data_IF_505765043620
#
_entry.id   IF_505765043620
#
_cell.length_a   1.000
_cell.length_b   1.000
_cell.length_c   1.000
_cell.angle_alpha   90.00
_cell.angle_beta   90.00
_cell.angle_gamma   90.00
#
_symmetry.space_group_name_H-M   'P 1'
#
loop_
_entity.id
_entity.type
_entity.pdbx_description
1 polymer ?
#
# COMPACT_ATOMS: atom_id res chain seq x y z
N UNK A 1 -17.18 -16.44 -6.29
CA UNK A 1 -18.23 -16.48 -6.80
C UNK A 1 -18.15 -16.80 -8.61
N UNK A 2 -18.63 -18.35 -8.64
CA UNK A 2 -18.60 -18.55 -10.05
C UNK A 2 -19.81 -18.43 -10.61
N UNK A 3 -19.77 -17.42 -11.60
CA UNK A 3 -20.79 -16.97 -12.44
C UNK A 3 -20.60 -17.29 -13.98
N UNK A 4 -21.87 -17.58 -14.48
CA UNK A 4 -21.74 -18.32 -15.77
C UNK A 4 -22.34 -17.64 -16.93
N UNK A 5 -21.94 -16.41 -17.55
CA UNK A 5 -22.74 -15.67 -18.61
C UNK A 5 -23.72 -16.39 -19.59
N UNK A 6 -24.56 -16.28 -19.80
CA UNK A 6 -25.71 -16.93 -21.00
C UNK A 6 -25.48 -16.12 -21.85
N UNK A 7 -24.55 -14.81 -21.90
CA UNK A 7 -24.54 -14.15 -23.44
C UNK A 7 -22.89 -14.19 -24.02
N UNK A 8 -22.04 -15.23 -22.98
CA UNK A 8 -20.62 -15.32 -23.43
C UNK A 8 -19.99 -16.67 -23.80
N UNK A 9 -20.51 -17.60 -24.68
CA UNK A 9 -19.52 -18.77 -24.53
C UNK A 9 -18.53 -19.02 -24.61
N UNK A 10 -18.13 -20.04 -23.57
CA UNK A 10 -16.85 -20.37 -23.70
C UNK A 10 -16.19 -19.70 -22.21
N UNK A 11 -16.44 -18.81 -21.73
CA UNK A 11 -15.51 -18.03 -20.71
C UNK A 11 -16.14 -18.15 -19.14
N UNK A 12 -15.72 -18.42 -18.53
CA UNK A 12 -15.22 -18.21 -16.60
C UNK A 12 -15.14 -17.13 -16.16
N UNK A 13 -15.35 -16.05 -15.82
CA UNK A 13 -14.93 -15.08 -15.06
C UNK A 13 -15.11 -15.55 -13.87
N UNK A 14 -13.14 -15.43 -13.05
CA UNK A 14 -13.51 -15.68 -11.77
C UNK A 14 -13.17 -14.54 -10.82
N UNK A 15 -13.90 -14.20 -9.69
CA UNK A 15 -13.91 -12.78 -9.04
C UNK A 15 -13.45 -13.88 -7.53
N UNK A 16 -12.51 -13.44 -7.34
CA UNK A 16 -11.53 -13.90 -6.06
C UNK A 16 -11.35 -12.69 -5.22
N UNK A 17 -12.51 -12.36 -4.60
CA UNK A 17 -12.18 -11.27 -3.04
C UNK A 17 -10.92 -11.85 -1.84
N UNK A 18 -9.97 -11.28 -2.27
CA UNK A 18 -8.87 -11.56 -1.07
C UNK A 18 -9.55 -11.27 0.38
N UNK A 19 -10.26 -11.41 0.98
CA UNK A 19 -10.30 -10.83 2.32
C UNK A 19 -9.37 -11.91 3.34
N UNK A 20 -8.90 -10.89 4.52
CA UNK A 20 -7.83 -11.13 5.80
C UNK A 20 -8.80 -12.04 6.19
N UNK A 21 -8.72 -13.81 6.34
CA UNK A 21 -9.34 -14.59 7.02
C UNK A 21 -8.26 -14.38 8.39
N UNK A 22 -8.44 -14.15 9.29
CA UNK A 22 -8.25 -14.03 10.97
C UNK A 22 -7.86 -16.12 11.15
N UNK A 23 -8.31 -16.82 10.41
CA UNK A 23 -8.03 -18.81 10.64
C UNK A 23 -6.75 -18.83 10.51
N UNK A 24 -6.25 -19.98 11.30
CA UNK A 24 -4.94 -20.43 11.31
C UNK A 24 -4.51 -21.46 10.57
N UNK A 25 -3.27 -20.99 9.64
CA UNK A 25 -3.11 -21.47 8.50
C UNK A 25 -2.88 -22.88 7.95
N UNK A 26 -3.90 -23.91 7.13
CA UNK A 26 -3.96 -25.01 6.78
C UNK A 26 -2.58 -25.87 6.89
N UNK A 27 -2.27 -26.60 7.58
CA UNK A 27 -1.10 -27.47 7.44
C UNK A 27 -0.64 -28.14 5.86
N UNK A 28 -0.43 -26.78 5.09
CA UNK A 28 0.11 -27.41 3.64
C UNK A 28 1.42 -27.57 3.82
N UNK A 29 2.01 -28.73 3.68
CA UNK A 29 3.88 -28.84 3.97
C UNK A 29 4.72 -27.09 3.37
N UNK A 30 6.05 -27.47 3.38
CA UNK A 30 6.81 -26.40 3.10
C UNK A 30 7.08 -25.95 2.23
N UNK A 31 6.16 -26.51 0.93
CA UNK A 31 6.10 -26.33 -0.19
C UNK A 31 5.34 -25.05 -0.35
N UNK A 32 4.52 -25.25 0.32
CA UNK A 32 3.04 -24.23 -0.15
C UNK A 32 3.34 -22.77 0.35
N UNK A 33 4.32 -22.44 1.09
CA UNK A 33 4.55 -21.29 1.55
C UNK A 33 5.55 -20.14 0.57
N UNK A 34 6.16 -21.48 -0.34
CA UNK A 34 6.85 -21.16 -1.66
C UNK A 34 5.50 -20.12 -2.58
N UNK A 35 4.30 -21.41 -2.67
CA UNK A 35 3.37 -20.65 -3.80
C UNK A 35 2.94 -19.98 -3.81
N UNK A 36 2.32 -19.87 -2.75
CA UNK A 36 1.77 -18.27 -2.24
C UNK A 36 2.37 -17.33 -0.90
N UNK A 37 3.06 -16.83 -2.21
CA UNK A 37 4.00 -15.49 -1.31
C UNK A 37 3.44 -14.28 -1.31
N UNK A 38 1.79 -14.27 -1.88
CA UNK A 38 1.10 -13.05 -1.41
C UNK A 38 0.42 -13.49 -0.11
N UNK A 39 0.10 -14.29 -0.01
CA UNK A 39 -0.71 -14.48 1.43
C UNK A 39 -0.02 -14.98 2.78
N UNK A 40 1.51 -15.42 2.77
CA UNK A 40 2.68 -15.10 3.55
C UNK A 40 2.71 -13.49 3.74
N UNK A 41 2.62 -12.77 2.35
CA UNK A 41 2.82 -11.12 2.97
C UNK A 41 1.61 -10.68 3.96
N UNK A 42 0.65 -10.79 3.43
CA UNK A 42 -0.40 -10.54 4.22
C UNK A 42 -0.55 -10.85 5.65
N UNK A 43 -0.49 -12.25 6.05
CA UNK A 43 -0.11 -12.94 7.10
C UNK A 43 0.79 -12.01 8.00
N UNK A 44 2.19 -11.64 7.54
CA UNK A 44 3.65 -10.80 7.88
C UNK A 44 2.80 -9.34 8.25
N UNK A 45 1.80 -8.80 7.32
CA UNK A 45 1.65 -7.61 7.57
C UNK A 45 0.37 -7.39 8.55
N UNK A 46 -0.65 -8.53 9.11
CA UNK A 46 -1.49 -8.75 10.11
C UNK A 46 -0.54 -8.89 11.03
N UNK A 47 0.83 -9.55 11.39
CA UNK A 47 1.48 -9.92 12.47
C UNK A 47 1.88 -8.59 12.85
N UNK A 48 2.16 -7.60 11.94
CA UNK A 48 2.35 -6.07 12.26
C UNK A 48 1.12 -5.66 13.16
N UNK A 49 0.09 -5.83 12.55
CA UNK A 49 -1.21 -5.24 13.39
C UNK A 49 -1.63 -5.87 15.03
N UNK A 50 -0.97 -6.84 14.93
CA UNK A 50 -1.09 -7.54 16.28
C UNK A 50 -0.36 -6.95 17.30
N UNK A 51 1.26 -7.07 16.81
CA UNK A 51 2.38 -6.19 17.57
C UNK A 51 2.39 -5.15 17.90
N UNK A 52 1.51 -4.07 17.13
CA UNK A 52 1.48 -2.91 17.50
C UNK A 52 -0.26 -2.39 18.68
N UNK A 53 -1.05 -3.29 18.13
CA UNK A 53 -1.92 -3.57 19.46
C UNK A 53 -1.29 -4.02 21.07
N UNK A 54 -0.30 -4.79 20.81
CA UNK A 54 0.41 -4.95 21.83
C UNK A 54 0.87 -4.00 22.77
N UNK A 55 1.98 -3.39 21.49
CA UNK A 55 3.02 -2.53 22.24
C UNK A 55 1.97 -1.08 22.27
N UNK A 56 0.93 -0.69 21.85
CA UNK A 56 -0.11 0.19 22.45
C UNK A 56 -1.04 -0.04 23.74
N UNK A 57 -1.14 -1.13 23.71
CA UNK A 57 -1.80 -1.77 24.69
C UNK A 57 -0.37 -2.13 25.96
N UNK A 58 0.53 -1.80 25.70
CA UNK A 58 1.59 -2.03 26.78
C UNK A 58 1.79 0.07 27.60
N UNK A 59 1.68 0.53 26.39
CA UNK A 59 2.13 1.93 26.10
C UNK A 59 1.09 2.40 27.68
N UNK A 60 -0.64 2.13 27.15
CA UNK A 60 -1.68 2.51 27.93
C UNK A 60 -1.79 1.89 29.09
N UNK A 61 -1.03 1.15 29.26
CA UNK A 61 -1.54 -0.20 30.49
C UNK A 61 -1.62 0.64 32.04
N UNK A 62 -1.10 1.96 32.17
CA UNK A 62 -1.16 2.14 33.57
C UNK A 62 -2.64 2.90 33.68
N UNK A 63 -2.73 1.61 35.11
CA UNK A 63 -4.81 2.47 35.55
C UNK A 63 -5.05 3.52 35.67
N UNK A 64 -4.08 4.82 36.19
CA UNK A 64 -4.40 6.15 35.90
C UNK A 64 -3.50 7.08 34.87
N UNK A 65 -3.84 6.91 34.07
CA UNK A 65 -3.36 7.87 32.86
C UNK A 65 -2.85 8.81 33.20
N UNK A 66 -1.69 9.31 33.13
CA UNK A 66 -1.38 11.07 34.11
C UNK A 66 -1.90 11.39 32.12
N UNK A 67 -2.05 12.91 32.90
CA UNK A 67 -2.31 13.79 32.06
C UNK A 67 -1.51 13.80 30.76
N UNK A 68 -0.14 13.91 31.01
CA UNK A 68 1.18 13.58 30.11
C UNK A 68 0.40 12.68 29.10
N UNK A 69 0.85 11.80 29.01
CA UNK A 69 0.34 10.47 28.50
C UNK A 69 -1.28 10.92 27.49
N UNK A 70 -2.13 11.00 28.60
CA UNK A 70 -2.93 11.59 27.36
C UNK A 70 -3.32 12.68 26.49
N UNK A 71 -2.21 13.49 26.90
CA UNK A 71 -1.95 15.01 26.10
C UNK A 71 -1.07 14.47 24.73
N UNK A 72 -0.13 13.56 24.72
CA UNK A 72 0.01 12.79 24.14
C UNK A 72 -0.63 11.74 22.77
N UNK A 73 -1.41 11.17 23.62
CA UNK A 73 -2.91 10.58 22.65
C UNK A 73 -3.19 11.47 21.85
N UNK A 74 -3.91 12.38 22.87
CA UNK A 74 -4.53 13.33 21.79
C UNK A 74 -3.99 14.07 20.59
N UNK A 75 -3.03 14.47 21.10
CA UNK A 75 -1.57 15.13 20.02
C UNK A 75 -1.54 14.16 18.79
N UNK A 76 -1.02 12.50 19.03
CA UNK A 76 -1.02 11.74 17.72
C UNK A 76 -2.12 11.96 16.99
N UNK A 77 -3.53 11.13 17.73
CA UNK A 77 -4.59 11.78 16.96
C UNK A 77 -4.75 12.94 15.92
N UNK A 78 -5.05 13.71 16.39
CA UNK A 78 -5.08 15.39 16.03
C UNK A 78 -4.20 15.38 14.85
N UNK A 79 -2.70 14.91 15.05
CA UNK A 79 -1.86 14.44 14.08
C UNK A 79 -2.08 14.05 12.64
N UNK A 80 -2.62 13.14 13.25
CA UNK A 80 -3.17 12.06 12.22
C UNK A 80 -4.64 12.41 11.23
N UNK A 81 -4.98 12.85 12.30
CA UNK A 81 -6.53 13.30 11.67
C UNK A 81 -5.84 14.67 11.07
N UNK A 82 -5.29 15.41 10.86
CA UNK A 82 -4.82 16.56 10.40
C UNK A 82 -3.77 16.43 8.61
N UNK A 83 -3.20 15.70 8.62
CA UNK A 83 -2.38 14.51 7.99
C UNK A 83 -3.27 13.64 6.70
N UNK A 84 -4.49 12.94 7.05
CA UNK A 84 -5.50 12.55 6.72
C UNK A 84 -6.12 13.30 6.02
N UNK A 85 -6.50 14.23 6.86
CA UNK A 85 -7.30 15.30 5.99
C UNK A 85 -6.44 16.59 5.13
N UNK A 86 -5.26 16.44 5.15
CA UNK A 86 -4.82 17.24 4.03
C UNK A 86 -4.75 16.29 2.59
N UNK A 87 -4.58 14.70 2.79
CA UNK A 87 -4.18 14.04 1.74
C UNK A 87 -5.96 13.49 0.87
N UNK A 88 -6.57 13.02 1.90
CA UNK A 88 -7.85 13.18 1.47
C UNK A 88 -8.55 13.83 0.65
N UNK A 89 -8.46 15.40 0.58
CA UNK A 89 -9.01 16.73 -0.09
C UNK A 89 -8.59 16.70 -1.35
N UNK A 90 -7.00 16.02 -1.03
CA UNK A 90 -6.54 15.81 -2.98
C UNK A 90 -6.74 14.81 -3.47
N UNK A 91 -7.14 13.63 -3.00
CA UNK A 91 -7.84 12.41 -3.37
C UNK A 91 -9.44 12.93 -4.20
N UNK A 92 -9.46 11.59 -5.19
CA UNK A 92 -10.27 11.51 -6.15
C UNK A 92 -11.60 11.51 -4.72
N UNK A 93 -13.01 11.77 -5.94
CA UNK A 93 -13.98 12.08 -5.08
C UNK A 93 -14.78 10.52 -4.23
N UNK A 94 -14.36 9.67 -5.27
CA UNK A 94 -14.66 7.83 -4.62
C UNK A 94 -14.15 7.93 -3.23
N UNK A 95 -12.58 7.91 -3.43
CA UNK A 95 -11.95 7.99 -1.73
C UNK A 95 -12.43 8.83 -0.92
N UNK A 96 -12.40 10.10 -1.12
CA UNK A 96 -12.85 11.17 0.00
C UNK A 96 -13.89 10.52 0.48
N UNK A 97 -15.49 9.93 0.11
CA UNK A 97 -16.35 9.14 0.20
C UNK A 97 -16.42 8.02 1.26
N UNK A 98 -15.52 6.89 0.24
CA UNK A 98 -15.14 5.97 1.06
C UNK A 98 -14.72 6.18 2.42
N UNK A 99 -13.77 7.14 2.48
CA UNK A 99 -12.35 6.99 4.28
C UNK A 99 -13.49 8.45 4.85
N UNK A 100 -14.46 8.95 4.67
CA UNK A 100 -15.07 10.21 5.49
C UNK A 100 -15.69 9.31 6.88
N UNK A 101 -16.15 8.27 7.07
CA UNK A 101 -16.38 7.98 7.82
C UNK A 101 -15.54 7.41 9.21
N UNK A 102 -14.26 6.82 8.59
CA UNK A 102 -12.81 6.64 8.83
C UNK A 102 -12.42 8.33 9.69
N UNK A 103 -12.35 8.86 8.77
CA UNK A 103 -11.73 10.53 8.81
C UNK A 103 -12.50 10.98 10.49
N UNK A 104 -14.18 10.81 10.18
CA UNK A 104 -14.97 11.48 11.30
C UNK A 104 -14.63 10.88 12.99
N UNK A 105 -14.14 9.86 12.61
CA UNK A 105 -14.07 8.44 13.59
C UNK A 105 -12.28 9.21 14.17
N UNK A 106 -11.78 8.89 13.79
CA UNK A 106 -10.40 9.44 14.18
C UNK A 106 -10.41 11.68 14.25
N UNK A 107 -11.20 12.52 14.02
CA UNK A 107 -11.24 13.44 13.85
C UNK A 107 -11.76 13.64 15.63
N UNK A 108 -12.80 13.02 15.74
CA UNK A 108 -13.68 12.73 17.47
C UNK A 108 -12.62 12.49 18.29
N UNK A 109 -11.27 11.46 17.89
CA UNK A 109 -10.55 11.50 19.07
C UNK A 109 -11.26 10.28 20.13
N UNK A 110 -10.29 10.05 20.98
CA UNK A 110 -10.82 9.16 21.96
C UNK A 110 -10.92 9.31 23.16
N UNK A 111 -11.72 8.86 24.08
CA UNK A 111 -11.84 9.67 25.38
C UNK A 111 -11.31 9.28 26.16
N UNK A 112 -10.17 9.55 26.71
CA UNK A 112 -9.69 9.06 28.20
C UNK A 112 -10.83 8.59 29.22
N UNK A 113 -10.07 7.14 29.74
CA UNK A 113 -11.30 6.86 30.41
C UNK A 113 -10.84 7.21 31.86
N UNK A 114 -11.68 7.36 32.80
CA UNK A 114 -11.45 7.75 34.26
C UNK A 114 -10.53 6.91 34.98
N UNK A 115 -10.54 5.49 34.81
CA UNK A 115 -10.04 4.30 35.49
C UNK A 115 -9.65 3.34 34.40
N UNK A 116 -8.39 3.03 33.80
CA UNK A 116 -7.90 2.42 32.85
C UNK A 116 -8.02 0.68 33.36
N UNK A 117 -8.99 0.05 33.42
CA UNK A 117 -9.13 -1.21 34.06
C UNK A 117 -8.95 -2.48 33.06
N UNK A 118 -9.04 -2.05 31.66
CA UNK A 118 -9.18 -3.11 30.49
C UNK A 118 -8.18 -2.22 29.40
N UNK A 119 -8.05 -3.26 28.36
CA UNK A 119 -7.59 -2.88 26.91
C UNK A 119 -8.75 -1.87 26.05
N UNK A 120 -9.24 -1.27 26.35
CA UNK A 120 -10.64 -0.82 25.75
C UNK A 120 -10.01 0.45 25.15
N UNK A 121 -9.17 1.37 25.86
CA UNK A 121 -8.82 2.54 25.53
C UNK A 121 -8.16 2.58 24.56
N UNK A 122 -6.96 1.27 24.86
CA UNK A 122 -5.77 1.48 23.84
C UNK A 122 -6.00 0.87 22.49
N UNK A 123 -7.20 -0.22 22.37
CA UNK A 123 -7.63 -1.11 21.56
C UNK A 123 -8.69 0.48 20.79
N UNK A 124 -9.08 1.02 21.35
CA UNK A 124 -10.09 2.33 20.74
C UNK A 124 -9.30 3.23 20.05
N UNK A 125 -8.06 3.21 20.47
CA UNK A 125 -6.71 4.37 20.00
C UNK A 125 -6.30 3.59 18.83
N UNK A 126 -6.03 2.18 18.54
CA UNK A 126 -5.40 1.78 17.71
C UNK A 126 -6.43 1.68 16.49
N UNK A 127 -8.16 1.30 17.07
CA UNK A 127 -8.64 1.07 15.92
C UNK A 127 -8.89 2.66 15.10
N UNK A 128 -9.07 4.04 16.28
CA UNK A 128 -9.06 4.53 15.66
C UNK A 128 -7.95 5.61 14.60
N UNK A 129 -6.68 4.80 14.80
CA UNK A 129 -5.36 5.00 14.04
C UNK A 129 -5.22 3.78 12.91
N UNK A 130 -6.32 3.05 12.65
CA UNK A 130 -6.02 2.11 11.43
C UNK A 130 -7.13 2.41 10.91
N UNK A 131 -8.43 2.64 10.93
CA UNK A 131 -8.96 3.09 10.41
C UNK A 131 -9.09 3.84 8.99
N UNK A 132 -8.66 4.75 8.77
CA UNK A 132 -8.28 5.25 7.99
C UNK A 132 -7.72 4.98 6.80
N UNK A 133 -6.20 4.03 7.43
CA UNK A 133 -5.62 3.80 6.46
C UNK A 133 -5.99 2.67 5.64
N UNK A 134 -7.10 1.66 6.48
CA UNK A 134 -8.10 0.28 6.15
C UNK A 134 -8.36 0.49 5.05
N UNK A 135 -9.28 1.85 5.53
CA UNK A 135 -10.97 2.46 4.64
C UNK A 135 -10.05 3.04 3.20
N UNK A 136 -9.08 3.03 2.79
CA UNK A 136 -8.18 3.59 1.51
C UNK A 136 -7.98 2.69 1.21
N UNK A 137 -7.66 1.16 1.67
CA UNK A 137 -7.28 0.32 0.75
C UNK A 137 -8.75 -0.68 0.45
N UNK A 138 -9.93 -0.29 1.42
CA UNK A 138 -10.76 -1.11 0.99
C UNK A 138 -11.79 -0.19 0.38
N UNK A 139 -11.78 1.14 -0.47
CA UNK A 139 -12.03 1.76 -1.37
C UNK A 139 -10.95 1.37 -2.94
N UNK A 140 -10.31 0.78 -2.81
CA UNK A 140 -9.69 0.12 -4.08
C UNK A 140 -10.73 -0.46 -5.04
N UNK A 141 -10.88 0.06 -6.19
CA UNK A 141 -12.01 -1.06 -7.04
C UNK A 141 -11.31 -1.72 -8.35
N UNK A 142 -11.71 -2.78 -8.67
CA UNK A 142 -11.20 -3.23 -9.58
C UNK A 142 -11.91 -2.59 -11.27
N UNK A 143 -11.01 -2.15 -11.84
CA UNK A 143 -12.24 -1.17 -13.06
C UNK A 143 -12.45 -2.47 -13.85
N UNK A 144 -12.21 -3.68 -14.01
CA UNK A 144 -12.57 -4.84 -14.51
C UNK A 144 -13.81 -5.28 -14.08
N UNK A 145 -14.10 -5.19 -12.72
CA UNK A 145 -15.63 -5.49 -12.11
C UNK A 145 -16.47 -4.77 -12.21
N UNK A 146 -15.99 -3.37 -13.31
CA UNK A 146 -17.75 -2.72 -13.57
C UNK A 146 -18.08 -2.83 -15.46
N UNK A 147 -18.36 -3.86 -15.99
CA UNK A 147 -18.85 -4.40 -17.14
C UNK A 147 -20.13 -4.37 -17.30
N UNK A 148 -20.81 -4.34 -16.22
CA UNK A 148 -22.36 -4.24 -16.16
C UNK A 148 -23.08 -2.98 -15.95
N UNK A 149 -22.93 -1.58 -16.79
CA UNK A 149 -23.46 -0.31 -16.63
C UNK A 149 -24.85 -0.85 -16.00
N UNK A 150 -25.44 0.12 -14.92
CA UNK A 150 -26.71 0.11 -14.39
C UNK A 150 -27.39 0.32 -15.41
N UNK A 151 -28.78 -0.51 -15.69
CA UNK A 151 -29.67 0.34 -16.67
C UNK A 151 -30.26 1.92 -16.96
N UNK A 152 -30.02 2.67 -16.18
CA UNK A 152 -30.04 3.95 -15.53
C UNK A 152 -28.74 4.56 -15.87
N UNK A 153 -27.59 4.37 -15.96
CA UNK A 153 -26.18 5.33 -16.22
C UNK A 153 -26.25 6.18 -17.24
N UNK A 154 -26.76 7.29 -16.74
CA UNK A 154 -26.30 8.30 -17.72
C UNK A 154 -25.28 8.67 -17.97
N UNK A 155 -25.60 8.46 -19.74
CA UNK A 155 -24.13 9.28 -20.78
C UNK A 155 -23.50 10.56 -19.90
N UNK A 156 -22.35 10.33 -19.25
CA UNK A 156 -21.74 10.93 -18.70
C UNK A 156 -21.17 10.58 -16.85
N UNK A 157 -21.85 9.84 -16.46
CA UNK A 157 -21.23 9.55 -14.93
C UNK A 157 -20.38 8.29 -15.25
N UNK A 158 -19.15 7.79 -15.83
CA UNK A 158 -18.74 6.96 -15.69
C UNK A 158 -17.98 7.13 -14.35
N UNK A 159 -18.21 5.65 -13.65
CA UNK A 159 -18.03 5.55 -12.25
C UNK A 159 -16.76 5.65 -11.85
N UNK A 160 -16.64 6.53 -11.16
CA UNK A 160 -15.11 6.97 -10.62
C UNK A 160 -14.40 6.02 -10.50
N UNK A 161 -13.49 4.92 -10.91
CA UNK A 161 -12.93 3.58 -10.33
C UNK A 161 -11.26 4.08 -9.29
N UNK A 162 -11.23 3.79 -8.85
CA UNK A 162 -10.01 3.88 -7.37
C UNK A 162 -9.30 3.25 -7.64
N UNK A 163 -7.77 3.75 -8.37
CA UNK A 163 -6.92 2.86 -8.61
C UNK A 163 -5.68 2.35 -7.43
N UNK A 164 -5.17 1.37 -7.05
CA UNK A 164 -4.54 1.00 -5.92
C UNK A 164 -3.25 1.49 -6.55
N UNK A 165 -2.46 2.37 -7.03
CA UNK A 165 -1.51 3.06 -7.22
C UNK A 165 -1.69 4.09 -6.49
N UNK A 166 -3.17 4.80 -6.95
CA UNK A 166 -3.32 5.93 -6.05
C UNK A 166 -3.42 5.96 -4.56
N UNK A 167 -3.49 4.72 -3.98
CA UNK A 167 -3.75 4.43 -2.76
C UNK A 167 -2.68 4.21 -2.13
N UNK A 168 -1.53 3.35 -3.18
CA UNK A 168 -0.21 3.43 -2.57
C UNK A 168 0.52 4.73 -2.04
N UNK A 169 0.33 5.33 -3.38
CA UNK A 169 1.02 6.87 -3.15
C UNK A 169 0.70 7.50 -2.01
N UNK A 170 -0.78 7.79 -1.86
CA UNK A 170 -1.41 8.54 -0.52
C UNK A 170 -0.82 7.46 0.71
N UNK A 171 -0.65 6.64 0.74
CA UNK A 171 -0.35 5.56 2.30
C UNK A 171 1.00 6.18 2.44
N UNK A 172 1.72 6.06 1.43
CA UNK A 172 3.47 6.20 1.33
C UNK A 172 3.92 7.82 2.11
N UNK A 173 2.78 8.99 1.44
CA UNK A 173 3.06 10.12 2.08
C UNK A 173 2.48 10.37 3.27
N UNK A 174 1.35 9.53 3.76
CA UNK A 174 0.87 9.21 4.82
C UNK A 174 1.84 9.00 6.40
N UNK A 175 2.63 8.07 5.68
CA UNK A 175 3.63 7.51 6.16
C UNK A 175 5.18 7.78 6.94
N UNK A 176 5.35 8.87 5.58
CA UNK A 176 6.25 9.68 5.65
C UNK A 176 6.01 10.78 6.82
N UNK A 177 4.81 11.19 6.22
CA UNK A 177 4.37 12.25 6.95
C UNK A 177 3.44 12.17 8.71
N UNK A 178 3.84 10.79 8.83
CA UNK A 178 2.96 10.26 10.16
C UNK A 178 4.62 10.03 10.97
N UNK A 179 5.62 9.91 10.46
CA UNK A 179 6.84 9.37 10.90
C UNK A 179 7.78 10.74 11.47
N UNK A 180 7.71 11.85 10.84
CA UNK A 180 8.37 13.67 10.55
C UNK A 180 7.56 13.98 11.92
N UNK A 181 5.50 13.62 12.13
CA UNK A 181 4.78 14.38 12.93
C UNK A 181 5.14 13.95 14.23
N UNK A 182 5.66 12.61 14.38
CA UNK A 182 5.79 11.78 15.89
C UNK A 182 7.32 12.25 16.37
N UNK A 183 8.22 12.63 15.16
CA UNK A 183 9.33 12.94 15.78
C UNK A 183 9.11 15.01 16.41
N UNK A 184 8.34 15.49 15.72
CA UNK A 184 8.39 17.02 15.86
C UNK A 184 7.16 16.76 17.40
N UNK A 185 6.27 15.72 17.46
CA UNK A 185 5.65 15.96 18.69
C UNK A 185 7.01 15.35 20.25
N UNK A 186 7.79 14.47 19.47
CA UNK A 186 8.93 14.07 20.50
C UNK A 186 9.67 15.55 20.97
N UNK A 187 9.93 15.74 20.22
CA UNK A 187 10.90 17.26 20.79
C UNK A 187 9.97 17.86 21.31
N UNK A 188 8.65 18.63 21.74
CA UNK A 188 8.17 19.41 22.15
C UNK A 188 7.21 18.34 24.00
N UNK A 189 7.19 17.09 23.83
CA UNK A 189 6.68 16.28 24.76
C UNK A 189 7.44 16.39 25.81
N UNK A 190 6.37 16.25 27.15
CA UNK A 190 7.48 15.85 28.50
C UNK A 190 7.42 14.20 28.51
N UNK A 191 7.44 13.39 27.65
CA UNK A 191 7.04 11.99 27.08
C UNK A 191 7.24 11.97 26.01
N UNK A 192 8.76 12.27 25.69
CA UNK A 192 9.03 11.74 24.52
C UNK A 192 9.29 10.19 23.49
N UNK A 193 9.67 8.98 24.37
CA UNK A 193 9.35 8.04 24.56
C UNK A 193 8.15 7.55 24.19
N UNK A 194 6.81 7.83 24.47
CA UNK A 194 5.46 7.76 24.44
C UNK A 194 5.01 8.03 23.40
N UNK A 195 5.60 9.15 22.56
CA UNK A 195 5.05 9.84 21.41
C UNK A 195 5.91 8.77 20.35
N UNK A 196 7.28 8.78 20.18
CA UNK A 196 7.59 8.18 19.64
C UNK A 196 6.98 7.00 19.45
N UNK A 197 6.50 5.51 20.49
CA UNK A 197 6.18 4.72 20.13
C UNK A 197 4.81 4.66 19.47
N UNK A 198 3.80 5.40 19.99
CA UNK A 198 2.22 6.04 19.38
C UNK A 198 2.71 6.16 18.64
N UNK A 199 3.74 7.50 17.49
CA UNK A 199 3.78 7.90 16.30
C UNK A 199 4.24 6.51 14.85
N UNK A 200 5.49 5.77 15.77
CA UNK A 200 5.23 4.13 15.49
C UNK A 200 4.57 2.97 15.14
N UNK A 201 3.35 3.21 16.02
CA UNK A 201 2.26 2.45 16.28
C UNK A 201 1.72 2.73 14.50
N UNK A 202 1.47 4.11 15.30
CA UNK A 202 0.62 5.01 13.88
C UNK A 202 0.64 4.62 12.55
N UNK A 203 2.14 4.61 12.30
CA UNK A 203 3.01 4.46 10.83
C UNK A 203 3.37 2.74 10.37
N UNK A 204 3.32 2.09 11.77
CA UNK A 204 3.34 0.58 11.42
C UNK A 204 2.29 0.61 11.08
N UNK A 205 0.92 1.03 11.18
CA UNK A 205 -0.98 0.38 10.72
C UNK A 205 -1.01 0.75 9.25
N UNK A 206 -0.45 2.25 9.18
CA UNK A 206 -0.21 2.67 7.60
C UNK A 206 0.32 1.52 7.06
N UNK A 207 1.94 1.22 6.95
CA UNK A 207 3.05 0.29 6.88
C UNK A 207 2.07 -1.43 6.39
N UNK A 208 1.67 -1.87 7.54
CA UNK A 208 0.67 -3.28 7.02
C UNK A 208 -0.42 -2.85 6.10
N UNK A 209 -1.64 -1.35 6.13
CA UNK A 209 -1.98 -1.41 4.73
C UNK A 209 -1.40 -1.23 3.57
N UNK A 210 -0.36 -0.65 3.86
CA UNK A 210 0.54 -0.29 2.63
C UNK A 210 0.94 -1.64 1.80
N UNK A 211 1.26 -2.72 2.80
CA UNK A 211 1.70 -3.93 2.31
C UNK A 211 0.24 -4.81 1.91
N UNK A 212 -0.60 -4.64 2.28
CA UNK A 212 -2.13 -5.32 1.83
C UNK A 212 -2.23 -4.81 0.33
N UNK A 213 -1.63 -3.33 0.56
CA UNK A 213 -2.40 -2.53 -1.02
C UNK A 213 -1.56 -3.82 -2.22
N UNK A 214 -0.56 -4.43 -1.90
CA UNK A 214 0.64 -4.78 -2.91
C UNK A 214 -0.31 -5.70 -3.49
N UNK A 215 -0.88 -6.32 -3.58
CA UNK A 215 -1.64 -7.60 -4.42
C UNK A 215 -2.83 -6.67 -5.24
N UNK A 216 -3.04 -5.87 -4.68
CA UNK A 216 -3.82 -4.49 -5.72
C UNK A 216 -3.06 -4.08 -7.03
N UNK A 217 -1.42 -4.03 -7.34
CA UNK A 217 -1.06 -3.65 -8.21
C UNK A 217 -0.90 -4.35 -9.45
N UNK A 218 -0.89 -3.81 -10.69
CA UNK A 218 -0.93 -4.50 -11.85
C UNK A 218 0.79 -3.49 -11.98
N UNK A 219 1.43 -4.27 -12.57
CA UNK A 219 2.82 -4.44 -13.03
C UNK A 219 2.79 -4.62 -15.17
N UNK A 220 3.19 -3.39 -15.27
CA UNK A 220 3.47 -3.59 -16.95
C UNK A 220 4.61 -4.77 -17.21
N UNK A 221 5.39 -3.70 -16.35
CA UNK A 221 7.12 -4.93 -16.47
C UNK A 221 7.60 -5.14 -14.97
N UNK A 222 8.72 -5.47 -15.26
CA UNK A 222 9.60 -6.00 -13.79
C UNK A 222 10.09 -4.94 -13.36
N UNK A 223 10.81 -4.15 -14.19
CA UNK A 223 11.29 -2.71 -14.18
C UNK A 223 10.26 -2.25 -13.11
N UNK A 224 8.92 -2.02 -13.18
CA UNK A 224 7.91 -1.06 -12.71
C UNK A 224 7.66 -1.54 -11.19
N UNK A 225 7.74 -2.94 -11.44
CA UNK A 225 7.62 -3.87 -10.07
C UNK A 225 8.48 -4.07 -9.29
N UNK A 226 10.06 -3.62 -9.83
CA UNK A 226 11.23 -3.25 -8.75
C UNK A 226 11.39 -2.14 -8.22
N UNK A 227 10.78 -0.95 -8.73
CA UNK A 227 10.68 0.16 -8.82
C UNK A 227 9.14 0.50 -7.23
N UNK A 228 8.43 -0.40 -7.30
CA UNK A 228 7.29 -0.17 -6.68
C UNK A 228 7.74 -0.94 -5.07
N UNK A 229 8.17 -2.22 -5.29
CA UNK A 229 9.08 -3.08 -4.48
C UNK A 229 10.28 -1.73 -3.42
N UNK A 230 10.97 -0.97 -4.44
CA UNK A 230 11.82 -0.18 -3.72
C UNK A 230 10.86 0.86 -2.99
N UNK A 231 10.10 1.05 -3.19
CA UNK A 231 9.14 2.16 -2.57
C UNK A 231 8.78 2.18 -0.96
N UNK A 232 8.17 0.51 -1.06
CA UNK A 232 7.68 -0.08 0.03
C UNK A 232 9.25 -0.36 1.12
N UNK A 233 10.04 -0.92 0.21
CA UNK A 233 11.31 -1.17 1.17
C UNK A 233 11.91 0.13 2.12
N UNK A 234 11.65 1.25 1.27
CA UNK A 234 12.13 2.25 1.91
C UNK A 234 11.26 2.92 2.73
N UNK A 235 9.73 2.88 2.78
CA UNK A 235 8.75 3.05 3.98
C UNK A 235 8.99 2.35 4.93
N UNK A 236 9.66 0.85 4.78
CA UNK A 236 9.72 -0.13 6.12
C UNK A 236 11.06 0.49 6.54
N UNK A 237 12.14 0.80 5.83
CA UNK A 237 13.52 0.66 6.72
C UNK A 237 13.32 1.97 7.14
N UNK A 238 12.55 3.17 7.27
CA UNK A 238 12.21 4.40 7.38
C UNK A 238 11.30 3.69 8.76
N UNK A 239 10.51 2.70 8.77
CA UNK A 239 10.03 2.27 9.91
C UNK A 239 10.89 1.86 11.13
N UNK A 240 11.65 1.02 10.58
CA UNK A 240 12.49 0.48 11.04
C UNK A 240 13.67 1.42 11.80
N UNK A 241 13.86 2.65 11.35
CA UNK A 241 14.92 3.46 11.84
C UNK A 241 13.86 4.46 13.11
N UNK A 242 12.48 4.30 12.84
CA UNK A 242 11.64 5.20 13.61
C UNK A 242 11.19 4.48 15.06
N UNK A 243 11.45 2.83 15.08
CA UNK A 243 11.69 1.65 16.05
C UNK A 243 12.84 1.69 16.76
N UNK A 244 14.02 2.13 16.42
CA UNK A 244 15.23 2.83 17.05
C UNK A 244 15.32 3.75 17.63
N UNK A 245 14.72 4.64 17.05
CA UNK A 245 14.61 6.03 17.67
C UNK A 245 14.12 6.28 19.11
N UNK A 246 12.32 5.18 19.15
CA UNK A 246 11.47 5.01 20.26
C UNK A 246 12.29 4.53 21.01
N UNK A 247 13.13 3.66 20.72
CA UNK A 247 13.80 2.57 22.13
C UNK A 247 14.99 3.83 22.44
N UNK A 248 15.82 4.24 21.45
CA UNK A 248 16.64 5.11 21.85
C UNK A 248 16.16 6.09 23.16
N UNK A 249 15.16 6.97 22.25
CA UNK A 249 14.53 7.54 23.61
C UNK A 249 13.82 7.16 24.41
N UNK A 250 14.05 5.89 25.12
CA UNK A 250 13.38 5.65 26.06
C UNK A 250 11.99 5.02 26.18
N UNK A 251 11.89 4.12 25.15
CA UNK A 251 10.54 3.82 25.11
C UNK A 251 10.18 2.61 26.48
N UNK A 252 8.87 2.81 26.72
CA UNK A 252 8.32 2.05 28.42
C UNK A 252 8.12 0.25 27.51
N UNK A 253 7.96 0.12 26.39
CA UNK A 253 7.68 -1.04 26.11
C UNK A 253 8.79 -2.04 25.17
N UNK A 254 8.95 -3.37 24.88
CA UNK A 254 9.57 -4.02 23.97
C UNK A 254 9.01 -4.04 22.73
N UNK A 255 9.97 -3.35 21.93
CA UNK A 255 9.43 -3.12 20.38
C UNK A 255 10.65 -4.29 19.48
N UNK A 256 10.81 -5.54 20.05
CA UNK A 256 11.23 -6.46 19.58
C UNK A 256 10.64 -7.66 19.17
N UNK A 257 9.39 -7.94 19.18
CA UNK A 257 8.47 -8.26 18.41
C UNK A 257 7.90 -7.63 16.80
N UNK A 258 7.57 -6.00 17.23
CA UNK A 258 6.92 -5.50 15.99
C UNK A 258 8.46 -5.58 15.17
N UNK A 259 9.84 -5.30 15.31
CA UNK A 259 11.08 -5.13 15.04
C UNK A 259 10.97 -6.82 14.41
N UNK A 260 10.80 -8.29 14.93
CA UNK A 260 10.88 -8.59 14.14
C UNK A 260 9.70 -8.57 12.90
N UNK A 261 8.74 -8.41 13.03
CA UNK A 261 7.25 -8.73 12.21
C UNK A 261 7.61 -7.92 10.79
N UNK A 262 8.21 -6.67 10.82
CA UNK A 262 8.79 -5.84 9.92
C UNK A 262 9.68 -6.62 9.13
N UNK A 263 10.45 -6.67 9.78
CA UNK A 263 11.58 -7.78 8.76
C UNK A 263 11.08 -8.67 8.28
N UNK A 264 10.26 -9.45 8.74
CA UNK A 264 9.33 -10.94 8.33
C UNK A 264 8.27 -10.23 7.04
N UNK A 265 8.20 -8.80 7.24
CA UNK A 265 7.24 -8.51 6.45
C UNK A 265 7.60 -8.20 5.31
N UNK A 266 9.74 -7.41 5.19
CA UNK A 266 10.72 -7.10 3.99
C UNK A 266 10.55 -8.39 3.50
N UNK A 267 11.25 -9.72 4.19
CA UNK A 267 11.79 -10.89 3.38
C UNK A 267 10.14 -11.59 2.39
N UNK A 268 9.02 -11.41 3.01
CA UNK A 268 7.91 -11.61 2.93
C UNK A 268 7.88 -10.73 1.15
N UNK A 269 7.64 -9.55 1.34
CA UNK A 269 7.32 -8.84 -0.23
C UNK A 269 8.43 -8.64 -1.06
N UNK A 270 10.23 -9.13 -0.46
CA UNK A 270 11.04 -9.24 -1.50
C UNK A 270 10.23 -10.62 -2.49
N UNK A 271 10.32 -12.23 -1.66
CA UNK A 271 9.91 -13.09 -2.23
C UNK A 271 8.90 -12.92 -2.82
N UNK A 272 7.81 -12.18 -2.80
CA UNK A 272 6.57 -11.70 -3.70
C UNK A 272 7.00 -11.18 -5.11
N UNK A 273 7.51 -10.07 -4.80
CA UNK A 273 8.29 -9.33 -5.91
C UNK A 273 8.67 -10.14 -6.84
N UNK A 274 9.86 -10.90 -6.18
CA UNK A 274 10.57 -11.83 -7.16
C UNK A 274 9.62 -12.76 -7.93
N UNK A 275 8.62 -14.14 -7.22
CA UNK A 275 7.98 -14.51 -7.91
C UNK A 275 7.32 -13.59 -9.31
N UNK A 276 7.08 -12.33 -9.01
CA UNK A 276 6.31 -11.63 -9.80
C UNK A 276 6.73 -10.66 -11.18
N UNK A 277 8.07 -10.54 -10.85
CA UNK A 277 8.73 -10.51 -11.64
C UNK A 277 9.27 -10.97 -12.55
N UNK A 278 9.35 -13.07 -12.40
CA UNK A 278 9.66 -13.70 -12.98
C UNK A 278 9.10 -14.19 -13.77
N UNK A 279 6.76 -13.44 -14.05
CA UNK A 279 6.16 -13.65 -14.78
C UNK A 279 6.06 -12.45 -16.12
N UNK A 280 6.68 -11.58 -15.95
CA UNK A 280 6.66 -10.04 -16.07
C UNK A 280 7.91 -9.75 -17.53
N UNK A 281 7.27 -9.10 -18.47
CA UNK A 281 8.20 -8.85 -19.63
C UNK A 281 9.19 -8.14 -19.07
N UNK A 282 10.57 -8.30 -19.53
CA UNK A 282 11.76 -7.37 -19.42
C UNK A 282 11.94 -6.11 -20.11
N UNK A 283 12.31 -4.82 -20.03
CA UNK A 283 12.69 -3.77 -20.42
C UNK A 283 13.91 -4.34 -21.05
N UNK A 284 13.89 -3.91 -22.76
CA UNK A 284 15.03 -4.12 -23.32
C UNK A 284 15.59 -2.24 -23.76
N UNK A 285 16.87 -1.55 -23.96
CA UNK A 285 17.13 -0.68 -23.43
C UNK A 285 17.63 -0.91 -25.69
N UNK A 286 17.52 0.18 -26.38
CA UNK A 286 17.53 0.08 -27.64
C UNK A 286 18.64 1.46 -27.58
N UNK A 287 19.63 1.25 -28.25
CA UNK A 287 20.48 2.27 -28.37
C UNK A 287 20.68 2.90 -29.94
N UNK A 288 20.09 3.97 -30.36
CA UNK A 288 19.93 4.77 -31.38
C UNK A 288 20.70 5.71 -31.56
N UNK A 289 21.76 5.31 -32.85
CA UNK A 289 22.68 6.20 -33.00
C UNK A 289 22.12 7.30 -34.21
N UNK A 290 21.00 7.68 -34.75
CA UNK A 290 20.17 8.71 -35.43
C UNK A 290 18.49 8.31 -34.98
N UNK A 291 18.14 9.35 -36.19
CA UNK A 291 16.80 9.18 -35.80
C UNK A 291 16.13 8.75 -36.77
N UNK A 292 14.99 7.68 -36.18
CA UNK A 292 14.15 6.49 -36.68
C UNK A 292 12.33 6.96 -36.92
N UNK A 293 12.20 5.80 -37.51
CA UNK A 293 10.86 6.10 -37.11
C UNK A 293 10.48 5.30 -36.39
N UNK A 294 9.48 5.32 -35.52
CA UNK A 294 9.01 4.38 -34.25
C UNK A 294 8.14 3.45 -34.81
N UNK A 295 7.47 3.55 -35.72
CA UNK A 295 7.13 2.41 -36.83
C UNK A 295 8.25 1.25 -37.09
N UNK A 296 9.02 2.16 -37.57
CA UNK A 296 10.67 1.17 -38.16
C UNK A 296 11.00 0.09 -36.67
N UNK A 297 11.16 0.69 -35.24
CA UNK A 297 11.62 0.08 -34.12
C UNK A 297 10.78 -0.83 -33.99
N UNK A 298 9.34 -0.70 -34.10
CA UNK A 298 8.39 -1.82 -33.61
C UNK A 298 7.87 -2.57 -34.67
N UNK A 299 8.34 -2.43 -36.29
CA UNK A 299 8.69 -3.62 -36.83
C UNK A 299 9.86 -4.21 -36.15
N UNK A 300 11.16 -3.65 -35.93
CA UNK A 300 12.56 -4.20 -35.55
C UNK A 300 12.35 -5.62 -34.32
N UNK A 301 11.34 -5.27 -33.22
CA UNK A 301 11.23 -5.51 -32.52
C UNK A 301 10.48 -6.03 -32.25
N UNK A 302 9.24 -6.33 -33.05
CA UNK A 302 7.75 -7.58 -32.82
C UNK A 302 8.68 -8.36 -33.76
N UNK A 303 9.62 -8.46 -34.18
CA UNK A 303 10.28 -9.49 -35.09
C UNK A 303 8.96 -10.03 -36.28
N UNK A 304 9.25 -11.22 -36.41
CA UNK A 304 7.92 -11.86 -37.32
C UNK A 304 6.74 -11.98 -37.14
N UNK A 305 6.27 -11.71 -35.68
CA UNK A 305 4.86 -11.44 -35.94
C UNK A 305 4.43 -9.82 -35.81
N UNK A 306 3.94 -9.83 -37.20
CA UNK A 306 2.75 -8.49 -37.26
C UNK A 306 1.97 -7.71 -36.58
N UNK A 307 1.25 -9.18 -35.74
CA UNK A 307 0.07 -8.92 -35.17
C UNK A 307 0.59 -7.95 -33.94
N UNK A 308 1.59 -8.11 -33.57
CA UNK A 308 2.09 -7.09 -32.10
C UNK A 308 2.70 -5.96 -32.26
N UNK A 309 2.85 -5.53 -33.61
CA UNK A 309 3.62 -4.32 -34.17
C UNK A 309 2.54 -3.06 -33.73
N UNK A 310 1.62 -3.09 -33.38
CA UNK A 310 0.99 -1.93 -32.91
C UNK A 310 1.00 -1.99 -31.60
N UNK A 311 1.46 -3.55 -30.81
CA UNK A 311 1.57 -2.82 -29.20
C UNK A 311 2.84 -2.57 -28.82
N UNK A 312 3.75 -3.02 -29.15
CA UNK A 312 4.91 -2.60 -29.20
C UNK A 312 5.41 -1.17 -29.69
N UNK A 313 4.64 -0.33 -30.69
CA UNK A 313 4.54 0.63 -31.30
C UNK A 313 4.27 1.69 -30.09
N UNK A 314 2.85 1.19 -29.67
CA UNK A 314 1.99 2.31 -28.15
C UNK A 314 3.00 1.80 -27.23
N UNK A 315 3.50 1.06 -26.92
CA UNK A 315 4.67 1.10 -25.45
C UNK A 315 5.80 1.61 -26.06
N UNK A 316 6.53 2.31 -26.87
CA UNK A 316 7.28 2.29 -27.34
C UNK A 316 7.03 4.18 -27.38
N UNK A 317 6.38 4.54 -27.92
CA UNK A 317 5.60 5.68 -27.62
C UNK A 317 5.28 6.04 -26.12
N UNK A 318 4.49 5.22 -25.80
CA UNK A 318 4.39 5.40 -24.07
C UNK A 318 5.25 5.95 -23.27
N UNK A 319 5.70 4.80 -23.10
CA UNK A 319 7.03 4.89 -22.14
C UNK A 319 8.07 5.50 -22.34
N UNK A 320 8.39 6.39 -23.54
CA UNK A 320 9.88 6.88 -23.66
C UNK A 320 8.65 8.19 -23.72
N UNK A 321 7.61 8.60 -23.87
CA UNK A 321 7.20 10.12 -23.93
C UNK A 321 7.39 10.20 -25.32
N UNK A 322 7.28 9.70 -26.37
CA UNK A 322 7.93 10.47 -27.66
C UNK A 322 6.14 11.35 -28.15
N UNK A 323 6.74 12.63 -28.32
CA UNK A 323 5.61 13.33 -28.71
C UNK A 323 5.51 13.43 -30.36
N UNK A 324 6.48 13.03 -30.92
CA UNK A 324 6.58 12.55 -32.70
C UNK A 324 7.10 11.66 -33.21
N UNK A 325 5.93 10.58 -33.24
CA UNK A 325 6.07 9.07 -33.48
C UNK A 325 6.91 9.20 -34.72
N UNK A 326 7.28 9.73 -35.60
CA UNK A 326 7.77 9.90 -36.64
C UNK A 326 9.73 10.04 -36.78
N UNK A 327 9.62 10.71 -35.69
CA UNK A 327 11.22 11.02 -35.52
C UNK A 327 11.53 11.02 -33.89
N UNK A 328 11.89 9.39 -33.37
CA UNK A 328 12.20 9.28 -32.42
C UNK A 328 13.67 9.61 -32.46
N UNK A 329 15.03 10.10 -31.83
CA UNK A 329 15.88 10.99 -31.82
C UNK A 329 16.52 9.72 -31.28
N UNK A 330 18.26 10.06 -31.54
CA UNK A 330 18.93 9.46 -30.98
C UNK A 330 19.23 9.35 -29.30
N UNK A 331 19.79 8.20 -29.26
CA UNK A 331 19.61 8.21 -27.31
C UNK A 331 19.09 6.63 -27.37
N UNK A 332 18.97 6.66 -25.98
CA UNK A 332 18.52 5.34 -25.42
C UNK A 332 17.12 5.53 -25.67
N UNK A 333 16.53 4.03 -26.38
CA UNK A 333 14.93 3.80 -26.26
C UNK A 333 14.44 2.84 -25.47
N UNK A 334 13.31 2.86 -24.83
CA UNK A 334 13.25 1.27 -23.59
C UNK A 334 11.58 0.62 -24.45
N UNK A 335 12.17 -0.23 -24.54
CA UNK A 335 10.91 -1.44 -25.17
C UNK A 335 10.48 -2.70 -24.18
N UNK A 336 9.03 -3.42 -24.16
CA UNK A 336 8.99 -4.38 -23.58
C UNK A 336 9.77 -5.53 -24.27
N UNK A 337 10.20 -6.57 -24.31
CA UNK A 337 10.72 -7.77 -24.71
C UNK A 337 9.63 -8.57 -25.11
N UNK A 338 9.30 -8.86 -26.39
CA UNK A 338 8.32 -9.54 -26.70
C UNK A 338 8.50 -10.83 -25.93
N UNK A 339 7.72 -11.69 -25.43
CA UNK A 339 7.53 -13.10 -25.07
C UNK A 339 7.31 -14.47 -26.28
N UNK A 340 8.37 -14.49 -26.03
CA UNK A 340 8.79 -15.96 -27.15
C UNK A 340 7.58 -16.94 -27.45
#
# INVERSE_FOLDING_TARGET
EIQFSATRIRIAQFQVLLVRDPTPPSTGGLLQGITDTLTNLLEQADAIVDDVTLAVQSVLSPLAIPLALSSVVGSVLSQASGIWNSLVQSAPQPLQSGMAPAQALLATGVSVPAVNTDTSYADAVTAALAAVPAAAVTAITDPAASAVAPAQQVVGDAAQSVDASTVVSMLLSAAVQTGAAADALSNTSTMPGAALTLGVAARSLIVSQLLGAWGGLSFVSGADAVAARDQFISAIDALLADLENAAAAGSSVALSGLWASIQSSRMALMADCSSQIGRLPRVVTIPLSATLSGWILAYAVAGDDITQVQGVFDDLVSRNGIGHPALVGPGNIQVLEQSA
#
